data_IF_091901522923
#
_entry.id   IF_091901522923
#
_cell.length_a   1.000
_cell.length_b   1.000
_cell.length_c   1.000
_cell.angle_alpha   90.00
_cell.angle_beta   90.00
_cell.angle_gamma   90.00
#
_symmetry.space_group_name_H-M   'P 1'
#
loop_
_entity.id
_entity.type
_entity.pdbx_description
1 polymer ?
#
# COMPACT_ATOMS: atom_id res chain seq x y z
N UNK A 1 10.35 -16.32 -13.45
CA UNK A 1 10.29 -15.30 -12.81
C UNK A 1 10.89 -14.57 -11.70
N UNK A 2 12.22 -13.98 -11.49
CA UNK A 2 13.04 -13.70 -10.69
C UNK A 2 12.18 -13.16 -9.46
N UNK A 3 12.91 -13.15 -7.70
CA UNK A 3 12.15 -12.12 -6.71
C UNK A 3 12.10 -11.54 -6.85
N UNK A 4 13.34 -10.99 -7.50
CA UNK A 4 13.37 -9.18 -7.60
C UNK A 4 12.22 -9.09 -8.92
N UNK A 5 12.30 -9.38 -9.77
CA UNK A 5 11.07 -9.38 -11.10
C UNK A 5 9.39 -9.29 -10.14
N UNK A 6 9.53 -10.07 -9.32
CA UNK A 6 8.18 -10.21 -8.71
C UNK A 6 7.55 -9.08 -7.74
N UNK A 7 9.08 -8.43 -7.18
CA UNK A 7 8.54 -7.47 -6.24
C UNK A 7 8.80 -5.89 -7.14
N UNK A 8 9.37 -5.90 -8.16
CA UNK A 8 8.77 -4.58 -9.00
C UNK A 8 7.51 -4.75 -10.02
N UNK A 9 7.06 -6.02 -10.31
CA UNK A 9 5.60 -6.08 -10.72
C UNK A 9 4.65 -5.78 -9.36
N UNK A 10 4.91 -6.24 -8.37
CA UNK A 10 3.97 -5.41 -7.21
C UNK A 10 3.70 -3.94 -7.39
N UNK A 11 5.12 -3.18 -7.52
CA UNK A 11 5.24 -1.88 -7.64
C UNK A 11 3.98 -1.27 -8.42
N UNK A 12 4.12 -1.78 -9.36
CA UNK A 12 2.82 -1.35 -10.05
C UNK A 12 1.58 -1.70 -10.05
N UNK A 13 1.12 -2.29 -9.08
CA UNK A 13 0.37 -2.41 -8.40
C UNK A 13 -0.04 -1.40 -7.16
N UNK A 14 0.85 -1.67 -6.45
CA UNK A 14 1.20 -0.42 -5.15
C UNK A 14 1.15 1.18 -5.95
N UNK A 15 1.69 1.41 -6.65
CA UNK A 15 1.76 2.49 -7.48
C UNK A 15 -0.07 3.02 -8.32
N UNK A 16 -0.78 1.85 -8.73
CA UNK A 16 -2.07 1.87 -9.15
C UNK A 16 -3.21 2.36 -7.94
N UNK A 17 -2.68 2.39 -6.39
CA UNK A 17 -3.72 2.22 -5.30
C UNK A 17 -3.07 3.45 -5.06
N UNK A 18 -2.18 4.09 -4.93
CA UNK A 18 -1.20 5.15 -5.00
C UNK A 18 -2.16 6.23 -5.79
N UNK A 19 -1.96 5.88 -6.97
CA UNK A 19 -3.13 7.26 -7.95
C UNK A 19 -4.63 7.19 -7.43
N UNK A 20 -5.08 5.76 -7.20
CA UNK A 20 -6.52 5.72 -6.55
C UNK A 20 -6.85 6.74 -5.15
N UNK A 21 -5.66 6.58 -4.29
CA UNK A 21 -5.51 7.62 -3.37
C UNK A 21 -5.36 9.07 -3.08
N UNK A 22 -4.70 9.06 -4.15
CA UNK A 22 -4.54 10.45 -4.60
C UNK A 22 -5.96 11.00 -5.59
N UNK A 23 -6.70 10.29 -6.18
CA UNK A 23 -8.27 10.47 -7.03
C UNK A 23 -9.00 10.67 -5.76
N UNK A 24 -8.85 9.63 -4.61
CA UNK A 24 -9.55 10.23 -3.68
C UNK A 24 -9.65 11.28 -3.12
N UNK A 25 -8.71 11.76 -2.58
CA UNK A 25 -8.31 12.64 -1.46
C UNK A 25 -8.56 13.74 -2.47
N UNK A 26 -7.92 13.91 -3.54
CA UNK A 26 -8.45 15.37 -4.70
C UNK A 26 -9.72 15.67 -4.99
N UNK A 27 -10.91 14.14 -4.81
CA UNK A 27 -12.30 14.29 -4.92
C UNK A 27 -12.81 14.66 -3.58
N UNK A 28 -12.63 14.48 -2.44
CA UNK A 28 -12.76 14.79 -0.98
C UNK A 28 -12.52 16.03 -0.69
N UNK A 29 -11.49 16.63 -1.48
CA UNK A 29 -10.94 18.35 -1.14
C UNK A 29 -12.08 19.34 -2.03
N UNK A 30 -12.75 18.54 -3.19
CA UNK A 30 -13.29 18.67 -4.09
C UNK A 30 -15.07 18.78 -3.52
N UNK A 31 -15.50 18.00 -2.91
CA UNK A 31 -16.25 17.95 -2.11
C UNK A 31 -17.14 17.05 -2.96
N UNK A 32 -16.74 16.26 -4.03
CA UNK A 32 -17.00 14.72 -4.85
C UNK A 32 -17.21 14.04 -3.89
N UNK A 33 -18.68 13.68 -4.40
CA UNK A 33 -19.63 12.23 -3.36
C UNK A 33 -18.65 11.08 -3.77
N UNK A 34 -17.88 10.41 -2.84
CA UNK A 34 -17.00 9.20 -2.75
C UNK A 34 -17.91 8.63 -1.82
N UNK A 35 -17.96 7.26 -2.20
CA UNK A 35 -18.91 6.07 -1.20
C UNK A 35 -17.75 5.90 -0.30
N UNK A 36 -18.03 5.67 0.75
CA UNK A 36 -16.87 5.59 2.29
C UNK A 36 -16.62 4.41 2.05
N UNK A 37 -17.49 3.16 1.48
CA UNK A 37 -17.21 1.99 1.14
C UNK A 37 -16.39 1.67 -0.10
N UNK A 38 -15.41 2.74 -0.37
CA UNK A 38 -14.98 2.49 -1.43
C UNK A 38 -13.40 2.93 -0.94
N UNK A 39 -13.47 3.78 0.13
CA UNK A 39 -12.33 4.29 0.99
C UNK A 39 -12.06 3.20 1.89
N UNK A 40 -13.20 2.70 1.90
CA UNK A 40 -12.79 1.62 3.12
C UNK A 40 -11.72 0.28 2.61
N UNK A 41 -12.25 -0.03 1.23
CA UNK A 41 -11.85 -0.59 -0.02
C UNK A 41 -10.31 -0.36 -0.27
N UNK A 42 -9.78 0.91 -0.08
CA UNK A 42 -8.54 1.51 -0.38
C UNK A 42 -7.64 1.55 0.93
N UNK A 43 -8.59 1.20 2.25
CA UNK A 43 -7.61 1.18 3.40
C UNK A 43 -7.02 -0.59 3.67
N UNK A 44 -7.97 -1.35 3.30
CA UNK A 44 -8.04 -2.91 3.18
C UNK A 44 -6.86 -3.45 2.27
N UNK A 45 -6.79 -3.08 1.06
CA UNK A 45 -5.99 -2.98 0.19
C UNK A 45 -4.57 -2.56 0.57
N UNK A 46 -4.14 -1.56 1.13
CA UNK A 46 -3.04 -1.16 1.73
C UNK A 46 -2.50 -1.64 3.27
N UNK A 47 -3.64 -2.09 3.89
CA UNK A 47 -2.84 -3.23 5.19
C UNK A 47 -2.97 -4.70 4.37
N UNK A 48 -3.32 -5.24 3.80
CA UNK A 48 -3.16 -6.51 3.49
C UNK A 48 -2.48 -7.00 1.99
N UNK A 49 -2.52 -6.38 1.07
CA UNK A 49 -1.61 -6.55 -0.12
C UNK A 49 -0.27 -5.47 -0.29
N UNK A 50 -0.15 -4.37 0.10
CA UNK A 50 1.03 -3.61 0.30
C UNK A 50 1.82 -4.11 1.65
N UNK A 51 1.11 -4.15 3.15
CA UNK A 51 2.05 -4.15 3.90
C UNK A 51 2.12 -5.59 4.64
N UNK A 52 1.32 -6.03 4.77
CA UNK A 52 1.26 -7.35 5.17
C UNK A 52 1.75 -8.80 3.84
N UNK A 53 1.39 -8.49 2.44
CA UNK A 53 2.12 -9.50 1.52
C UNK A 53 3.40 -8.72 1.31
N UNK A 54 3.29 -7.24 0.60
CA UNK A 54 3.92 -6.61 -0.56
C UNK A 54 5.68 -6.38 0.31
N UNK A 55 5.50 -6.04 1.78
CA UNK A 55 6.62 -5.25 2.23
C UNK A 55 7.09 -6.66 3.62
N UNK A 56 5.72 -7.02 3.59
CA UNK A 56 6.18 -9.15 4.36
C UNK A 56 7.42 -9.70 3.63
N UNK A 57 6.89 -9.83 2.28
CA UNK A 57 8.31 -10.33 1.60
C UNK A 57 9.70 -9.51 1.63
N UNK A 58 9.54 -8.42 1.35
CA UNK A 58 10.83 -7.62 1.27
C UNK A 58 11.37 -7.83 2.92
N UNK A 59 10.51 -7.49 4.01
CA UNK A 59 11.07 -7.67 5.40
C UNK A 59 11.73 -9.00 5.80
N UNK A 60 11.24 -9.83 5.62
CA UNK A 60 11.30 -10.78 6.16
C UNK A 60 12.22 -12.28 5.16
N UNK A 61 12.35 -12.04 3.79
CA UNK A 61 12.66 -12.43 3.15
C UNK A 61 13.90 -11.63 2.23
N UNK A 62 13.75 -10.72 1.46
CA UNK A 62 14.33 -10.17 0.53
C UNK A 62 15.66 -9.16 1.06
N UNK A 63 15.11 -8.40 2.05
CA UNK A 63 16.02 -7.52 2.92
C UNK A 63 17.28 -8.18 3.54
N UNK A 64 16.86 -9.47 4.67
CA UNK A 64 17.83 -10.44 5.25
C UNK A 64 18.64 -10.54 4.21
N UNK A 65 18.50 -11.38 3.05
CA UNK A 65 19.66 -11.91 2.17
C UNK A 65 20.16 -11.23 1.53
N UNK A 66 19.78 -9.84 1.70
CA UNK A 66 20.88 -8.60 0.29
C UNK A 66 21.38 -7.73 1.15
N UNK A 67 21.25 -7.65 2.74
CA UNK A 67 21.23 -6.48 3.96
C UNK A 67 23.06 -6.54 3.90
N UNK A 68 23.57 -7.80 3.92
CA UNK A 68 24.93 -7.35 4.12
C UNK A 68 25.61 -8.05 2.55
N UNK A 69 25.44 -7.66 1.55
CA UNK A 69 25.80 -7.45 0.17
C UNK A 69 25.85 -6.23 -0.33
N UNK A 70 27.28 -6.05 -0.99
CA UNK A 70 27.42 -4.22 -1.51
C UNK A 70 26.99 -3.37 -0.91
N UNK A 71 27.36 -3.43 0.37
CA UNK A 71 26.92 -2.32 0.99
C UNK A 71 25.49 -1.46 1.24
N UNK A 72 24.38 -2.61 1.44
CA UNK A 72 23.51 -2.31 0.92
C UNK A 72 22.50 -2.07 1.93
N UNK A 73 23.24 -2.86 3.71
CA UNK A 73 22.79 -2.58 4.48
C UNK A 73 22.20 -0.41 5.38
N UNK A 74 22.57 0.11 4.72
CA UNK A 74 22.48 1.26 4.77
C UNK A 74 20.26 1.82 4.19
N UNK A 75 20.99 1.00 3.07
CA UNK A 75 19.37 1.35 2.08
C UNK A 75 18.45 0.74 2.96
N UNK A 76 18.29 -0.84 3.23
CA UNK A 76 17.58 -1.22 3.32
C UNK A 76 17.03 -0.67 4.91
N UNK A 77 18.01 -0.02 5.98
CA UNK A 77 17.38 0.39 6.96
C UNK A 77 17.03 1.70 6.80
N UNK A 78 17.19 2.37 5.72
CA UNK A 78 15.92 3.36 5.27
C UNK A 78 14.89 3.06 5.00
N UNK A 79 14.39 1.87 4.23
CA UNK A 79 13.60 1.10 3.91
C UNK A 79 12.28 1.12 4.78
N UNK A 80 13.02 0.36 5.77
CA UNK A 80 12.59 -0.48 7.68
C UNK A 80 11.86 0.57 7.87
N UNK A 81 12.93 1.68 7.74
CA UNK A 81 12.16 3.44 8.65
C UNK A 81 10.61 3.62 7.52
N UNK A 82 10.78 3.64 6.50
CA UNK A 82 9.96 4.04 5.50
C UNK A 82 8.65 3.07 5.29
N UNK A 83 8.42 2.21 5.77
CA UNK A 83 7.75 0.93 5.64
C UNK A 83 7.18 1.04 7.43
N UNK A 84 7.75 1.71 8.51
CA UNK A 84 7.38 2.22 9.32
C UNK A 84 6.34 3.30 9.49
N UNK A 85 6.68 3.68 8.37
CA UNK A 85 6.44 5.81 7.94
C UNK A 85 4.74 5.59 7.45
N UNK A 86 4.70 4.49 6.41
CA UNK A 86 3.51 3.81 5.42
C UNK A 86 2.49 3.65 6.76
N UNK A 87 2.80 2.33 7.33
CA UNK A 87 2.39 1.98 8.55
C UNK A 87 1.42 2.97 9.40
N UNK A 88 2.23 3.55 9.62
CA UNK A 88 1.76 4.88 10.96
C UNK A 88 0.75 5.67 9.66
N UNK A 89 0.74 6.27 8.39
CA UNK A 89 0.06 6.78 7.54
C UNK A 89 -1.25 6.14 7.69
N UNK A 90 -1.01 4.84 7.35
CA UNK A 90 -2.44 3.81 6.73
C UNK A 90 -2.94 3.39 8.27
N UNK A 91 -2.18 3.29 9.38
CA UNK A 91 -3.23 3.45 10.60
C UNK A 91 -4.29 4.59 11.21
N UNK A 92 -3.24 6.11 10.77
CA UNK A 92 -4.50 7.07 10.90
C UNK A 92 -5.78 7.08 9.84
N UNK A 93 -4.93 6.79 8.75
CA UNK A 93 -6.05 6.75 7.51
C UNK A 93 -6.95 6.08 8.31
N UNK A 94 -7.21 4.94 8.57
CA UNK A 94 -7.97 3.84 9.22
C UNK A 94 -9.04 4.56 10.01
N UNK A 95 -8.49 5.32 11.39
CA UNK A 95 -8.98 5.72 12.22
C UNK A 95 -9.82 7.09 12.09
N UNK A 96 -9.15 7.76 11.36
CA UNK A 96 -9.97 9.15 11.34
C UNK A 96 -11.46 8.77 9.60
N UNK A 97 -11.34 7.62 9.25
CA UNK A 97 -11.96 6.87 8.57
C UNK A 97 -13.51 5.92 9.49
N UNK A 98 -13.28 5.49 10.67
CA UNK A 98 -13.78 5.12 11.45
C UNK A 98 -13.83 5.81 12.47
N UNK A 99 -14.11 7.45 12.65
CA UNK A 99 -14.87 8.60 12.98
C UNK A 99 -15.89 8.68 11.56
N UNK A 100 -15.13 9.29 10.75
CA UNK A 100 -16.23 9.51 9.47
C UNK A 100 -17.06 8.53 9.48
N UNK A 101 -17.09 7.21 9.36
CA UNK A 101 -18.47 6.29 9.62
C UNK A 101 -19.09 6.03 11.16
N UNK A 102 -18.70 6.79 12.18
CA UNK A 102 -19.90 6.81 13.04
C UNK A 102 -20.29 7.95 13.16
N UNK A 103 -19.81 9.15 12.68
CA UNK A 103 -20.39 10.07 12.10
C UNK A 103 -21.39 10.27 11.49
N UNK A 104 -21.43 9.70 10.68
CA UNK A 104 -22.74 9.13 9.28
C UNK A 104 -23.84 8.68 9.82
N UNK A 105 -23.46 7.59 10.52
CA UNK A 105 -24.65 6.83 11.39
C UNK A 105 -25.08 7.22 12.51
N UNK A 106 -24.76 8.37 12.86
CA UNK A 106 -25.28 9.13 13.76
C UNK A 106 -26.12 10.39 12.94
N UNK A 107 -25.94 10.78 11.99
CA UNK A 107 -27.06 11.75 10.99
C UNK A 107 -27.94 11.61 10.56
N UNK A 108 -27.82 9.90 10.11
CA UNK A 108 -29.22 9.28 9.77
C UNK A 108 -30.13 8.89 11.32
N UNK A 109 -29.55 8.82 12.04
CA UNK A 109 -30.64 9.04 13.14
C UNK A 109 -30.83 10.13 13.68
N UNK A 110 -31.33 11.22 12.57
CA UNK A 110 -31.53 12.58 13.40
C UNK A 110 -31.09 13.05 14.44
N UNK A 111 -29.54 13.16 15.11
CA UNK A 111 -28.73 13.87 15.28
C UNK A 111 -28.44 15.02 14.89
N UNK A 112 -27.59 16.02 15.74
CA UNK A 112 -27.57 17.70 15.41
C UNK A 112 -26.37 17.25 13.82
N UNK A 113 -27.12 18.50 12.83
CA UNK A 113 -26.02 18.45 11.49
C UNK A 113 -24.59 19.11 11.68
N UNK A 114 -23.78 18.38 11.52
CA UNK A 114 -22.48 18.70 11.94
C UNK A 114 -22.01 19.02 10.51
N UNK A 115 -21.45 20.18 10.02
CA UNK A 115 -20.75 20.51 9.41
C UNK A 115 -19.43 19.44 8.45
N UNK A 116 -20.65 18.45 7.64
CA UNK A 116 -19.55 17.53 6.81
C UNK A 116 -18.83 17.24 6.16
N UNK A 117 -18.18 19.23 5.43
CA UNK A 117 -17.17 19.29 4.80
C UNK A 117 -15.67 18.88 5.59
N UNK A 118 -15.72 18.99 7.27
CA UNK A 118 -14.84 19.32 7.90
C UNK A 118 -14.46 18.13 8.63
N UNK A 119 -15.34 17.12 8.58
CA UNK A 119 -14.98 15.44 9.15
C UNK A 119 -14.51 14.75 8.13
N UNK A 120 -14.35 15.01 6.37
CA UNK A 120 -13.83 14.62 5.66
C UNK A 120 -11.96 15.11 4.93
N UNK A 121 -11.59 15.95 5.43
CA UNK A 121 -10.65 16.68 5.59
C UNK A 121 -9.28 15.63 6.34
N UNK A 122 -8.97 15.12 7.44
CA UNK A 122 -8.31 14.34 7.67
C UNK A 122 -8.53 13.00 6.84
N UNK A 123 -9.25 12.34 6.61
CA UNK A 123 -8.87 10.97 5.24
C UNK A 123 -8.82 11.38 4.09
N UNK A 124 -9.58 13.08 3.32
CA UNK A 124 -8.15 13.14 2.32
C UNK A 124 -6.94 13.30 2.64
N UNK A 125 -6.63 13.91 3.49
CA UNK A 125 -4.82 14.24 3.70
C UNK A 125 -4.45 13.40 3.97
N UNK A 126 -4.54 11.95 4.63
CA UNK A 126 -4.17 10.87 4.84
C UNK A 126 -4.09 10.19 3.41
N UNK A 127 -4.76 10.59 3.05
CA UNK A 127 -4.67 9.40 1.45
C UNK A 127 -4.02 10.29 0.61
N UNK A 128 -4.00 11.04 0.77
CA UNK A 128 -2.80 12.43 -0.10
C UNK A 128 -1.34 12.02 0.27
N UNK A 129 -1.28 11.69 1.78
CA UNK A 129 0.08 11.92 2.65
C UNK A 129 0.65 10.44 1.99
N UNK A 130 -0.39 9.45 2.13
CA UNK A 130 0.01 7.43 1.82
C UNK A 130 0.76 7.66 0.04
N UNK A 131 0.22 8.14 -0.60
CA UNK A 131 0.32 8.64 -2.27
C UNK A 131 1.37 9.03 -2.56
N UNK A 132 1.81 10.58 -1.74
CA UNK A 132 3.13 11.21 -2.07
C UNK A 132 4.08 9.64 -1.58
N UNK A 133 3.81 9.67 -0.57
CA UNK A 133 4.50 8.05 0.06
C UNK A 133 5.19 7.14 -0.55
N UNK A 134 3.98 6.20 -1.41
CA UNK A 134 3.91 5.38 -1.92
C UNK A 134 4.91 5.49 -3.84
N UNK A 135 5.19 6.68 -3.79
CA UNK A 135 5.69 7.05 -5.10
C UNK A 135 6.88 7.51 -4.95
N UNK A 136 7.47 7.78 -3.81
CA UNK A 136 8.95 8.03 -3.66
C UNK A 136 9.83 7.09 -3.07
N UNK A 137 8.65 6.13 -2.23
CA UNK A 137 9.31 4.89 -1.53
C UNK A 137 9.50 4.00 -2.83
N UNK A 138 8.57 3.88 -3.21
CA UNK A 138 8.70 2.39 -4.65
C UNK A 138 9.85 2.96 -5.47
N UNK A 139 9.58 4.42 -5.62
CA UNK A 139 10.61 4.95 -6.73
C UNK A 139 12.34 4.96 -6.29
N UNK A 140 12.28 4.57 -4.78
CA UNK A 140 13.97 4.47 -4.55
C UNK A 140 14.31 3.16 -4.50
N UNK A 141 13.04 2.16 -4.04
CA UNK A 141 12.96 0.91 -4.00
C UNK A 141 13.05 -0.03 -5.45
N UNK A 142 12.91 0.71 -6.34
CA UNK A 142 13.04 0.30 -7.95
C UNK A 142 14.36 0.26 -8.18
N UNK A 143 15.63 1.60 -8.03
CA UNK A 143 16.42 1.70 -7.87
C UNK A 143 17.67 1.16 -7.31
N UNK A 144 16.88 0.70 -6.33
CA UNK A 144 17.99 -0.41 -4.89
C UNK A 144 17.88 -1.67 -6.01
N UNK A 145 16.78 -2.44 -6.36
CA UNK A 145 16.08 -3.78 -7.00
C UNK A 145 17.04 -3.79 -8.34
N UNK A 146 16.96 -2.83 -8.98
CA UNK A 146 17.90 -2.59 -10.56
C UNK A 146 18.92 -2.55 -9.98
N UNK A 147 19.83 -1.96 -8.95
CA UNK A 147 21.37 -2.01 -8.33
C UNK A 147 21.87 -3.48 -8.18
N UNK A 148 20.45 -4.07 -7.38
CA UNK A 148 20.97 -5.65 -7.13
C UNK A 148 20.93 -6.85 -8.54
N UNK A 149 20.02 -6.50 -9.41
CA UNK A 149 19.92 -7.20 -10.31
C UNK A 149 21.53 -6.64 -11.19
N UNK A 150 21.71 -5.80 -11.53
CA UNK A 150 23.35 -5.27 -12.24
C UNK A 150 24.00 -5.78 -12.08
N UNK A 151 23.94 -6.01 -10.32
CA UNK A 151 25.24 -6.17 -10.09
C UNK A 151 24.89 -7.88 -9.80
N UNK A 152 24.61 -8.77 -9.81
CA UNK A 152 24.13 -9.89 -9.46
C UNK A 152 24.58 -10.25 -8.29
N UNK A 153 23.91 -9.75 -7.64
CA UNK A 153 23.94 -9.82 -5.94
C UNK A 153 23.43 -10.81 -5.56
N UNK A 154 22.31 -11.62 -6.41
CA UNK A 154 21.73 -12.97 -5.64
C UNK A 154 22.05 -13.74 -6.85
N UNK A 155 22.54 -14.97 -5.90
CA UNK A 155 22.38 -16.39 -6.48
C UNK A 155 21.20 -16.94 -7.06
N UNK A 156 21.86 -17.72 -8.15
CA UNK A 156 20.13 -18.88 -8.83
C UNK A 156 19.35 -19.54 -7.56
N UNK A 157 20.40 -20.07 -6.39
CA UNK A 157 20.27 -20.70 -5.66
C UNK A 157 19.43 -19.87 -4.19
N UNK A 158 19.70 -18.67 -3.97
CA UNK A 158 19.18 -17.70 -2.86
C UNK A 158 17.53 -17.36 -4.06
N UNK A 159 17.97 -17.13 -5.02
CA UNK A 159 16.22 -16.57 -5.80
C UNK A 159 15.56 -18.11 -5.34
N UNK A 160 16.02 -19.05 -5.93
CA UNK A 160 14.91 -19.94 -5.50
C UNK A 160 14.53 -19.87 -4.32
N UNK A 161 15.16 -19.84 -3.04
CA UNK A 161 14.82 -20.26 -1.76
C UNK A 161 14.27 -18.57 -1.67
N UNK A 162 14.20 -17.55 -1.80
CA UNK A 162 13.46 -15.74 -2.06
C UNK A 162 12.06 -16.65 -2.83
N UNK A 163 11.46 -16.93 -3.47
CA UNK A 163 10.54 -16.91 -4.18
C UNK A 163 9.58 -18.21 -3.68
N UNK A 164 10.36 -19.45 -2.83
CA UNK A 164 9.83 -20.50 -1.46
C UNK A 164 9.06 -19.36 -0.49
N UNK A 165 10.05 -18.71 -0.04
CA UNK A 165 9.76 -17.90 0.97
C UNK A 165 8.45 -16.58 0.96
N UNK A 166 8.48 -16.34 -0.38
CA UNK A 166 7.05 -16.01 -0.87
C UNK A 166 5.75 -16.29 -0.97
N UNK A 167 6.06 -17.80 -1.07
CA UNK A 167 4.79 -18.83 -1.07
C UNK A 167 4.14 -18.72 0.57
N UNK A 168 5.04 -18.59 1.25
CA UNK A 168 5.02 -18.57 2.41
C UNK A 168 4.17 -17.35 3.04
N UNK A 169 5.18 -16.46 3.28
CA UNK A 169 4.11 -14.84 2.73
C UNK A 169 2.89 -14.91 2.64
N UNK A 170 2.96 -15.15 0.85
CA UNK A 170 1.48 -15.80 0.42
C UNK A 170 0.27 -16.23 1.14
N UNK A 171 0.86 -17.36 1.96
CA UNK A 171 -0.23 -18.08 2.71
C UNK A 171 -0.48 -17.54 4.10
N UNK A 172 0.30 -16.91 4.26
CA UNK A 172 0.22 -16.21 5.29
C UNK A 172 -0.92 -14.43 5.48
N UNK A 173 -1.23 -14.25 4.39
CA UNK A 173 -1.88 -13.33 3.58
C UNK A 173 -3.48 -13.79 3.17
N UNK A 174 -3.68 -15.32 3.55
CA UNK A 174 -4.59 -15.48 3.26
C UNK A 174 -4.76 -16.49 1.54
N UNK A 175 -3.56 -16.73 1.06
CA UNK A 175 -3.41 -17.50 -0.37
C UNK A 175 -3.49 -16.98 -1.49
N UNK A 176 -3.28 -17.51 -2.34
CA UNK A 176 -3.13 -16.65 -3.73
C UNK A 176 -4.67 -16.58 -4.15
N UNK A 177 -5.95 -16.83 -3.78
CA UNK A 177 -7.25 -15.87 -3.96
C UNK A 177 -7.70 -14.83 -3.40
N UNK A 178 -6.95 -15.01 -1.99
CA UNK A 178 -7.03 -13.27 -1.53
C UNK A 178 -6.18 -12.57 -1.98
N UNK A 179 -4.62 -12.39 -2.34
CA UNK A 179 -4.10 -11.94 -3.47
C UNK A 179 -4.67 -11.25 -4.47
N UNK A 180 -5.33 -12.34 -5.08
CA UNK A 180 -5.77 -11.61 -6.47
C UNK A 180 -7.16 -11.58 -6.20
N UNK A 181 -8.02 -11.44 -4.95
CA UNK A 181 -8.88 -10.58 -4.55
C UNK A 181 -8.72 -9.40 -4.21
N UNK A 182 -7.51 -8.44 -3.76
CA UNK A 182 -6.55 -7.16 -3.81
C UNK A 182 -6.80 -6.94 -4.70
N UNK A 183 -6.10 -7.69 -5.66
CA UNK A 183 -5.81 -6.94 -7.02
C UNK A 183 -7.19 -6.27 -7.90
N UNK A 184 -7.90 -7.37 -8.01
CA UNK A 184 -9.26 -7.24 -8.51
C UNK A 184 -10.16 -5.92 -7.96
N UNK A 185 -10.12 -5.64 -6.11
CA UNK A 185 -10.27 -4.39 -5.56
C UNK A 185 -9.57 -3.51 -5.96
N UNK A 186 -8.27 -3.69 -6.41
CA UNK A 186 -7.61 -1.97 -7.10
C UNK A 186 -8.42 -2.24 -8.55
N UNK A 187 -8.40 -3.13 -9.14
CA UNK A 187 -9.29 -2.83 -10.96
C UNK A 187 -10.77 -2.27 -10.42
N UNK A 188 -11.97 -2.73 -9.65
CA UNK A 188 -12.70 -2.82 -8.83
C UNK A 188 -12.98 -0.71 -8.95
N UNK A 189 -11.74 -0.27 -7.80
CA UNK A 189 -11.76 1.46 -7.68
C UNK A 189 -11.48 2.20 -8.99
N UNK A 190 -10.73 1.57 -9.28
CA UNK A 190 -9.61 2.03 -11.00
C UNK A 190 -11.51 2.47 -11.93
N UNK A 191 -12.33 1.64 -11.76
CA UNK A 191 -13.35 1.46 -12.66
C UNK A 191 -14.71 2.57 -12.33
N UNK A 192 -14.63 3.07 -11.04
CA UNK A 192 -15.59 4.22 -10.25
C UNK A 192 -16.00 5.14 -10.94
N UNK A 193 -16.85 6.08 -11.05
CA UNK A 193 -17.33 7.14 -11.38
C UNK A 193 -16.35 8.59 -11.02
N UNK A 194 -15.86 8.97 -9.82
CA UNK A 194 -15.53 9.16 -8.99
C UNK A 194 -13.52 9.31 -9.58
N UNK A 195 -13.05 8.42 -10.30
CA UNK A 195 -11.65 8.53 -10.57
C UNK A 195 -11.99 8.56 -12.13
N UNK A 196 -12.73 9.44 -12.36
CA UNK A 196 -12.91 10.33 -14.01
C UNK A 196 -12.53 11.88 -13.91
#
# INVERSE_FOLDING_TARGET
MSSTQNLLDEHLIVRRLGNIAKKCSDGLYSNQNIPIEDIQIISVVIEEFVDAFHHGKEEKAYFPVTKHKNSFSEDIRKFLIEHELGRRIAKMLRRELEILIDHDKCDQSGGLKWNTNKSKEPVARFLKSYSVFVFDHTGKEDVFFKTIQEKHSISDEEDIQLVKHYEICRTQTGGQARIEEMIRLVGYLEDREWMN
#
